data_IF_097619367129
#
_entry.id   IF_097619367129
#
_cell.length_a   1.000
_cell.length_b   1.000
_cell.length_c   1.000
_cell.angle_alpha   90.00
_cell.angle_beta   90.00
_cell.angle_gamma   90.00
#
_symmetry.space_group_name_H-M   'P 1'
#
loop_
_entity.id
_entity.type
_entity.pdbx_description
1 polymer ?
#
# COMPACT_ATOMS: atom_id res chain seq x y z
N UNK A 1 3.00 -26.30 13.15
CA UNK A 1 2.46 -25.58 11.74
C UNK A 1 1.43 -24.35 12.26
N UNK A 2 1.14 -23.14 11.71
CA UNK A 2 0.13 -22.02 11.98
C UNK A 2 -0.07 -22.03 11.31
N UNK A 3 -1.69 -21.40 10.68
CA UNK A 3 -2.45 -21.55 9.82
C UNK A 3 -2.89 -19.92 9.44
N UNK A 4 -2.22 -19.44 8.57
CA UNK A 4 -3.03 -18.11 8.51
C UNK A 4 -3.66 -17.58 7.41
N UNK A 5 -4.74 -16.94 7.01
CA UNK A 5 -5.16 -16.16 5.83
C UNK A 5 -4.00 -16.02 5.18
N UNK A 6 -4.00 -15.99 3.39
CA UNK A 6 -3.36 -15.26 2.24
C UNK A 6 -3.05 -14.25 3.09
N UNK A 7 -1.61 -13.48 2.17
CA UNK A 7 -1.67 -12.12 2.68
C UNK A 7 -2.03 -11.12 1.51
N UNK A 8 -2.46 -10.19 2.31
CA UNK A 8 -2.79 -8.94 0.84
C UNK A 8 -1.99 -7.94 0.69
N UNK A 9 -1.60 -7.55 -0.20
CA UNK A 9 -0.19 -6.51 0.18
C UNK A 9 -1.27 -5.27 -0.94
N UNK A 10 -1.55 -4.33 -0.20
CA UNK A 10 -1.99 -3.16 -0.79
C UNK A 10 -1.72 -2.37 -1.42
N UNK A 11 -0.02 -2.18 -1.36
CA UNK A 11 0.54 -1.41 -2.92
C UNK A 11 1.60 -1.72 -3.66
N UNK A 12 1.31 -2.48 -4.68
CA UNK A 12 2.46 -3.50 -5.58
C UNK A 12 2.32 -2.35 -6.99
N UNK A 13 3.54 -1.82 -7.74
CA UNK A 13 3.79 -1.68 -8.65
C UNK A 13 3.73 -3.11 -9.58
N UNK A 14 2.55 -3.32 -10.18
CA UNK A 14 2.07 -4.66 -10.67
C UNK A 14 2.84 -4.20 -11.99
N UNK A 15 2.70 -3.52 -12.82
CA UNK A 15 3.32 -3.46 -14.10
C UNK A 15 4.98 -3.37 -13.68
N UNK A 16 6.03 -3.01 -12.72
CA UNK A 16 6.64 -2.71 -12.59
C UNK A 16 6.60 -1.17 -12.15
N UNK A 17 7.86 -0.40 -11.66
CA UNK A 17 7.98 0.66 -11.48
C UNK A 17 9.42 1.20 -11.97
N UNK A 18 9.61 2.82 -11.57
CA UNK A 18 10.99 3.26 -11.90
C UNK A 18 10.64 4.00 -12.88
N UNK A 19 11.75 4.56 -13.42
CA UNK A 19 11.55 5.52 -14.84
C UNK A 19 12.47 6.78 -14.34
N UNK A 20 12.47 6.85 -12.87
CA UNK A 20 13.76 8.17 -12.40
C UNK A 20 15.19 7.91 -12.95
N UNK A 21 15.55 8.68 -13.47
CA UNK A 21 17.23 8.80 -13.92
C UNK A 21 17.44 8.18 -15.34
N UNK A 22 15.81 7.79 -15.84
CA UNK A 22 15.57 7.91 -17.65
C UNK A 22 15.37 5.88 -17.97
N UNK A 23 15.08 5.73 -19.09
CA UNK A 23 14.51 4.97 -19.76
C UNK A 23 14.62 3.25 -19.06
N UNK A 24 15.72 3.16 -19.11
CA UNK A 24 16.72 2.07 -18.53
C UNK A 24 16.11 1.45 -16.98
N UNK A 25 15.90 2.63 -16.41
CA UNK A 25 15.87 2.38 -14.82
C UNK A 25 14.34 1.53 -14.75
N UNK A 26 14.20 0.87 -15.02
CA UNK A 26 12.71 0.05 -14.79
C UNK A 26 12.47 -0.98 -14.20
N UNK A 27 11.61 -1.21 -13.29
CA UNK A 27 11.74 -2.51 -12.00
C UNK A 27 11.22 -3.71 -13.61
N UNK A 28 11.01 -4.87 -13.29
CA UNK A 28 10.41 -5.55 -14.07
C UNK A 28 8.69 -5.94 -13.55
N UNK A 29 7.81 -6.27 -14.40
CA UNK A 29 6.07 -7.00 -13.73
C UNK A 29 6.61 -8.05 -12.74
N UNK A 30 5.73 -7.58 -11.67
CA UNK A 30 4.99 -8.50 -10.90
C UNK A 30 4.25 -9.93 -11.79
N UNK A 31 4.81 -11.22 -11.31
CA UNK A 31 4.19 -12.45 -11.56
C UNK A 31 3.67 -12.95 -10.52
N UNK A 32 2.22 -13.90 -10.49
CA UNK A 32 1.79 -14.36 -9.64
C UNK A 32 2.87 -15.31 -9.02
N UNK A 33 3.46 -16.20 -9.90
CA UNK A 33 4.49 -17.13 -8.92
C UNK A 33 5.12 -16.35 -7.82
N UNK A 34 5.81 -14.94 -7.95
CA UNK A 34 6.43 -14.45 -7.52
C UNK A 34 5.99 -13.49 -6.51
N UNK A 35 4.66 -12.91 -6.28
CA UNK A 35 3.89 -12.65 -5.26
C UNK A 35 3.57 -13.93 -4.86
N UNK A 36 2.72 -15.16 -4.81
CA UNK A 36 2.16 -16.58 -4.21
C UNK A 36 3.93 -16.99 -3.17
N UNK A 37 5.06 -17.15 -3.79
CA UNK A 37 6.18 -17.62 -3.27
C UNK A 37 6.20 -16.76 -1.79
N UNK A 38 6.02 -15.58 -1.72
CA UNK A 38 5.98 -15.25 -0.32
C UNK A 38 4.41 -14.48 0.32
N UNK A 39 3.75 -15.58 0.15
CA UNK A 39 2.78 -15.98 0.76
C UNK A 39 1.27 -15.04 0.31
N UNK A 40 1.78 -13.59 -0.76
CA UNK A 40 0.56 -12.85 -1.23
C UNK A 40 -0.55 -13.64 -1.97
N UNK A 41 -1.71 -13.54 -1.66
CA UNK A 41 -3.13 -13.96 -2.52
C UNK A 41 -3.80 -13.40 -2.78
N UNK A 42 -3.26 -12.31 -2.72
CA UNK A 42 -4.31 -10.67 -2.86
C UNK A 42 -3.37 -9.81 -3.05
N UNK A 43 -3.81 -9.01 -4.03
CA UNK A 43 -2.65 -7.63 -4.29
C UNK A 43 -3.78 -6.48 -5.16
N UNK A 44 -3.19 -5.66 -4.65
CA UNK A 44 -4.03 -4.47 -5.27
C UNK A 44 -2.98 -3.23 -5.51
N UNK A 45 -2.48 -3.37 -7.18
CA UNK A 45 -1.97 -2.58 -8.17
C UNK A 45 -2.55 -0.90 -8.32
N UNK A 46 -0.98 -0.20 -8.73
CA UNK A 46 -1.20 1.07 -9.03
C UNK A 46 0.55 1.36 -9.58
N UNK A 47 -0.02 2.76 -10.15
CA UNK A 47 0.94 2.97 -11.11
C UNK A 47 1.85 4.50 -10.07
N UNK A 48 2.98 4.46 -10.09
CA UNK A 48 4.13 4.89 -9.25
C UNK A 48 4.49 6.45 -10.25
N UNK A 49 5.41 7.10 -10.17
CA UNK A 49 5.48 8.01 -10.94
C UNK A 49 5.65 8.35 -12.12
N UNK A 50 5.85 7.11 -13.06
CA UNK A 50 5.71 7.11 -14.71
C UNK A 50 3.90 6.77 -14.91
N UNK A 51 3.05 7.08 -14.50
CA UNK A 51 1.50 7.07 -15.78
C UNK A 51 1.78 7.30 -16.97
N UNK A 52 2.56 7.18 -18.48
CA UNK A 52 2.72 7.81 -19.10
C UNK A 52 3.33 6.63 -20.09
N UNK A 53 4.47 6.05 -20.03
CA UNK A 53 5.00 4.73 -19.77
C UNK A 53 4.22 3.42 -19.11
N UNK A 54 3.85 3.56 -18.55
CA UNK A 54 2.92 2.94 -17.94
C UNK A 54 1.47 3.35 -17.50
N UNK A 55 0.23 2.65 -18.20
CA UNK A 55 -0.81 3.61 -18.48
C UNK A 55 -2.34 2.55 -17.71
N UNK A 56 -3.23 3.18 -17.89
CA UNK A 56 -4.36 2.75 -17.04
C UNK A 56 -4.68 1.35 -17.54
N UNK A 57 -4.73 1.60 -19.02
CA UNK A 57 -5.45 0.52 -19.74
C UNK A 57 -4.17 -0.97 -19.58
N UNK A 58 -2.94 -1.07 -19.51
CA UNK A 58 -2.11 -1.63 -19.20
C UNK A 58 -1.89 -2.14 -17.82
N UNK A 59 -2.19 -1.17 -16.67
CA UNK A 59 -2.81 -1.92 -15.37
C UNK A 59 -3.96 -2.19 -15.18
N UNK A 60 -4.85 -2.73 -15.81
CA UNK A 60 -6.63 -3.28 -15.75
C UNK A 60 -6.33 -4.29 -16.47
N UNK A 61 -5.43 -4.18 -17.30
CA UNK A 61 -5.15 -5.17 -18.42
C UNK A 61 -4.11 -6.35 -17.57
N UNK A 62 -3.28 -5.92 -16.76
CA UNK A 62 -2.18 -6.99 -15.99
C UNK A 62 -3.25 -7.54 -14.82
N UNK A 63 -3.67 -6.28 -14.17
CA UNK A 63 -4.81 -7.19 -13.27
C UNK A 63 -5.73 -8.21 -13.73
N UNK A 64 -6.48 -8.24 -14.40
CA UNK A 64 -7.07 -9.08 -14.92
C UNK A 64 -6.20 -10.18 -15.35
N UNK A 65 -5.36 -10.27 -16.06
CA UNK A 65 -4.33 -11.23 -15.99
C UNK A 65 -4.35 -12.17 -14.92
N UNK A 66 -3.29 -11.39 -14.00
CA UNK A 66 -3.40 -12.25 -12.51
C UNK A 66 -4.74 -12.75 -11.86
N UNK A 67 -5.73 -11.92 -11.83
CA UNK A 67 -7.00 -13.05 -11.97
C UNK A 67 -7.19 -14.14 -12.58
N UNK A 68 -7.14 -14.03 -14.22
CA UNK A 68 -7.14 -14.92 -14.51
C UNK A 68 -6.05 -16.48 -14.59
N UNK A 69 -5.31 -16.57 -14.02
CA UNK A 69 -4.24 -16.51 -13.31
C UNK A 69 -4.52 -17.47 -12.07
N UNK A 70 -5.54 -17.13 -11.23
CA UNK A 70 -6.19 -17.65 -9.73
C UNK A 70 -5.94 -16.76 -8.83
N UNK A 71 -5.09 -15.73 -9.05
CA UNK A 71 -4.68 -14.50 -8.03
C UNK A 71 -5.97 -13.64 -7.92
N UNK A 72 -6.19 -13.38 -6.54
CA UNK A 72 -7.11 -12.12 -6.21
C UNK A 72 -6.72 -10.94 -6.46
N UNK A 73 -7.04 -9.89 -7.53
CA UNK A 73 -6.06 -8.94 -7.97
C UNK A 73 -7.13 -7.40 -7.89
N UNK A 74 -6.70 -6.29 -7.89
CA UNK A 74 -7.54 -5.07 -7.76
C UNK A 74 -6.79 -4.28 -7.99
N UNK A 75 -6.81 -2.83 -8.79
CA UNK A 75 -5.92 -1.86 -8.52
C UNK A 75 -6.65 -0.11 -8.18
N UNK A 76 -5.59 0.64 -8.04
CA UNK A 76 -6.25 2.06 -8.06
C UNK A 76 -6.32 2.66 -9.58
N UNK A 77 -6.94 3.41 -9.78
CA UNK A 77 -6.96 4.66 -10.80
C UNK A 77 -6.03 5.63 -11.24
N UNK A 78 -5.44 6.21 -11.88
CA UNK A 78 -4.07 7.23 -11.68
C UNK A 78 -3.00 6.56 -11.51
N UNK A 79 -2.13 7.60 -11.24
CA UNK A 79 -0.71 7.41 -10.95
C UNK A 79 -0.48 9.19 -9.76
N UNK A 80 0.71 8.72 -9.62
CA UNK A 80 1.31 10.29 -8.85
C UNK A 80 0.65 12.01 -8.76
N UNK A 81 -0.13 11.89 -10.38
CA UNK A 81 -0.31 12.76 -11.02
C UNK A 81 -1.50 13.43 -10.89
N UNK A 82 -1.84 14.83 -10.47
CA UNK A 82 -3.29 15.53 -10.46
C UNK A 82 -3.12 16.39 -11.70
N UNK A 83 -4.02 16.85 -12.35
CA UNK A 83 -5.21 15.55 -12.66
C UNK A 83 -5.04 13.94 -12.83
N UNK A 84 -5.78 13.94 -12.26
CA UNK A 84 -5.63 11.55 -12.48
C UNK A 84 -5.52 11.89 -13.76
N UNK A 85 -5.39 10.58 -14.50
CA UNK A 85 -5.44 10.13 -15.77
C UNK A 85 -6.00 8.92 -15.42
N UNK A 86 -7.42 8.98 -15.60
CA UNK A 86 -7.98 7.66 -15.93
C UNK A 86 -8.26 6.75 -17.04
N UNK A 87 -8.67 5.95 -16.93
CA UNK A 87 -9.26 4.59 -18.08
C UNK A 87 -10.21 5.25 -19.35
N UNK A 88 -11.74 5.53 -18.26
CA UNK A 88 -12.81 6.62 -18.83
C UNK A 88 -12.51 8.20 -18.46
N UNK A 89 -13.49 8.55 -18.80
CA UNK A 89 -13.26 10.09 -18.47
C UNK A 89 -13.74 10.78 -16.96
N UNK A 90 -13.71 9.71 -16.14
CA UNK A 90 -13.42 10.88 -14.72
C UNK A 90 -13.09 9.62 -13.61
N UNK A 91 -12.97 10.02 -12.51
CA UNK A 91 -12.33 9.20 -11.33
C UNK A 91 -13.65 8.35 -10.92
N UNK A 92 -15.07 8.93 -10.46
CA UNK A 92 -16.36 8.19 -10.08
C UNK A 92 -16.69 7.14 -11.19
N UNK A 93 -16.39 7.75 -12.49
CA UNK A 93 -16.68 6.33 -13.36
C UNK A 93 -15.55 5.59 -13.32
N UNK A 94 -14.52 5.56 -13.53
CA UNK A 94 -13.79 4.34 -13.44
C UNK A 94 -13.88 3.53 -12.46
N UNK A 95 -13.96 3.96 -11.06
CA UNK A 95 -14.39 3.09 -9.73
C UNK A 95 -15.62 2.37 -9.37
N UNK A 96 -16.62 2.82 -10.55
CA UNK A 96 -18.00 2.52 -10.57
C UNK A 96 -18.19 1.68 -11.68
N UNK A 97 -17.63 1.85 -13.24
CA UNK A 97 -17.83 0.71 -13.95
C UNK A 97 -16.95 -0.23 -14.24
N UNK A 98 -15.76 -0.30 -13.70
CA UNK A 98 -14.57 -1.04 -13.96
C UNK A 98 -14.45 -2.17 -12.63
N UNK A 99 -14.66 -3.29 -12.69
CA UNK A 99 -14.65 -3.84 -10.85
C UNK A 99 -13.58 -3.82 -10.78
N UNK A 100 -12.29 -4.16 -11.14
CA UNK A 100 -10.94 -4.00 -10.78
C UNK A 100 -10.41 -2.72 -10.15
N UNK A 101 -11.28 -2.10 -10.14
CA UNK A 101 -10.82 -0.55 -9.74
C UNK A 101 -11.44 0.14 -8.08
N UNK A 102 -10.90 0.05 -7.48
CA UNK A 102 -11.46 0.04 -5.94
C UNK A 102 -11.62 1.35 -4.84
N UNK A 103 -10.37 2.32 -5.93
CA UNK A 103 -9.88 4.01 -5.33
C UNK A 103 -9.19 4.37 -6.08
N UNK A 104 -8.67 5.34 -5.43
CA UNK A 104 -7.53 5.85 -6.34
C UNK A 104 -6.42 5.54 -6.33
N UNK A 105 -5.26 6.51 -6.81
CA UNK A 105 -4.32 6.40 -6.24
C UNK A 105 -3.00 5.70 -7.47
N UNK A 106 -1.56 5.88 -6.99
CA UNK A 106 -1.39 6.10 -5.74
C UNK A 106 -0.64 7.69 -6.36
N UNK A 107 -1.49 8.60 -4.82
CA UNK A 107 -1.41 9.90 -5.53
C UNK A 107 -0.52 10.56 -4.42
N UNK A 108 0.99 11.52 -5.67
CA UNK A 108 2.08 11.97 -4.31
C UNK A 108 1.11 13.04 -3.60
N UNK A 109 1.94 13.35 -2.76
CA UNK A 109 2.20 14.44 -1.92
C UNK A 109 3.19 14.94 -0.99
N UNK A 110 3.26 15.81 -0.67
CA UNK A 110 5.10 16.45 -0.35
C UNK A 110 6.07 15.71 -0.23
N UNK A 111 6.24 15.26 -1.82
CA UNK A 111 7.32 14.46 -2.38
C UNK A 111 7.53 15.91 -3.84
N UNK A 112 9.15 15.89 -4.27
CA UNK A 112 9.31 16.55 -5.11
C UNK A 112 8.86 15.85 -6.56
N UNK A 113 8.35 14.72 -6.72
CA UNK A 113 8.23 14.08 -8.14
C UNK A 113 6.46 14.13 -7.80
N UNK A 114 5.71 15.02 -7.15
CA UNK A 114 4.37 15.35 -7.20
C UNK A 114 3.95 16.50 -7.78
N UNK A 115 2.77 16.12 -8.43
CA UNK A 115 2.00 17.30 -9.65
C UNK A 115 1.96 19.00 -8.45
N UNK A 116 2.29 18.65 -6.99
CA UNK A 116 1.97 19.87 -6.27
C UNK A 116 0.53 20.35 -6.13
N UNK A 117 -0.42 19.34 -6.35
CA UNK A 117 -1.87 19.82 -6.26
C UNK A 117 -2.45 20.59 -5.19
N UNK A 118 -3.20 22.01 -5.51
CA UNK A 118 -3.68 22.47 -4.60
C UNK A 118 -4.63 21.95 -3.73
N UNK A 119 -5.45 23.06 -2.76
CA UNK A 119 -6.11 21.94 -1.61
C UNK A 119 -7.36 21.76 -2.32
N UNK A 120 -7.91 22.11 -3.57
CA UNK A 120 -8.89 22.61 -3.76
C UNK A 120 -9.08 21.49 -4.39
N UNK A 121 -8.37 20.70 -5.65
CA UNK A 121 -7.27 20.03 -6.57
C UNK A 121 -7.66 18.28 -5.94
N UNK A 122 -7.05 18.55 -4.55
CA UNK A 122 -7.03 17.53 -4.07
C UNK A 122 -8.08 16.79 -3.15
N UNK A 123 -9.22 17.90 -2.66
CA UNK A 123 -9.99 17.88 -2.14
C UNK A 123 -11.62 17.52 -3.16
N UNK A 124 -11.25 18.21 -4.49
CA UNK A 124 -12.17 17.32 -5.55
C UNK A 124 -11.70 15.98 -5.86
N UNK A 125 -10.80 15.51 -5.99
CA UNK A 125 -10.38 14.40 -6.35
C UNK A 125 -10.58 13.28 -5.20
N UNK A 126 -10.51 14.07 -3.64
CA UNK A 126 -11.43 13.06 -2.66
C UNK A 126 -12.91 13.02 -2.46
N UNK A 127 -13.62 14.07 -3.22
CA UNK A 127 -15.04 13.74 -3.09
C UNK A 127 -14.99 12.67 -4.90
N UNK A 128 -14.37 13.22 -5.49
CA UNK A 128 -15.04 11.71 -6.87
C UNK A 128 -14.60 10.58 -6.71
N UNK A 129 -13.53 10.19 -5.69
CA UNK A 129 -13.12 9.04 -5.27
C UNK A 129 -14.20 8.30 -4.33
N UNK A 130 -14.70 9.30 -3.46
CA UNK A 130 -15.73 9.13 -2.60
C UNK A 130 -16.78 8.45 -3.00
N UNK A 131 -17.36 9.64 -4.40
CA UNK A 131 -18.58 9.22 -4.89
C UNK A 131 -18.70 7.93 -5.56
N UNK A 132 -17.95 8.15 -6.33
CA UNK A 132 -17.41 6.20 -7.03
C UNK A 132 -17.47 5.07 -6.01
N UNK A 133 -16.45 5.37 -4.69
CA UNK A 133 -17.11 3.87 -3.64
C UNK A 133 -18.24 3.93 -3.05
N UNK A 134 -18.78 4.87 -2.55
CA UNK A 134 -20.36 5.43 -2.31
C UNK A 134 -21.48 4.81 -3.18
N UNK A 135 -21.22 4.74 -4.74
CA UNK A 135 -22.42 4.07 -5.60
C UNK A 135 -22.18 3.16 -5.94
N UNK A 136 -20.80 2.40 -6.04
CA UNK A 136 -20.02 1.07 -6.68
C UNK A 136 -20.33 -0.26 -5.11
N UNK A 137 -20.44 0.80 -3.88
CA UNK A 137 -20.39 -0.15 -2.92
C UNK A 137 -18.95 -0.96 -2.56
N UNK A 138 -17.56 0.06 -3.10
CA UNK A 138 -16.64 -0.64 -3.40
C UNK A 138 -15.83 0.24 -1.97
N UNK A 139 -14.44 0.21 -2.05
CA UNK A 139 -13.76 1.06 -0.53
C UNK A 139 -13.59 2.80 -1.44
N UNK A 140 -13.40 3.27 -2.18
CA UNK A 140 -13.62 4.81 -2.74
C UNK A 140 -12.26 5.23 -1.84
N UNK A 141 -11.10 4.63 -1.40
CA UNK A 141 -9.91 5.47 -1.13
C UNK A 141 -8.64 5.53 -2.04
N UNK A 142 -8.51 7.17 -1.20
CA UNK A 142 -7.68 7.28 -2.29
C UNK A 142 -6.13 6.87 -1.63
N UNK A 143 -5.53 5.70 -1.78
CA UNK A 143 -3.92 5.69 -1.82
C UNK A 143 -2.84 6.85 -1.72
N UNK A 144 -2.10 6.94 -0.53
CA UNK A 144 -1.26 8.37 -1.17
C UNK A 144 -0.34 8.12 -0.45
N UNK A 145 0.57 8.42 -1.64
CA UNK A 145 2.09 8.51 -1.38
C UNK A 145 2.78 9.73 -0.43
N UNK A 146 3.33 9.53 0.63
CA UNK A 146 3.52 10.32 1.38
C UNK A 146 5.46 10.76 0.93
N UNK A 147 5.62 11.77 0.16
CA UNK A 147 7.29 12.17 0.55
C UNK A 147 8.23 12.60 1.48
N UNK A 148 9.23 12.68 1.43
CA UNK A 148 10.00 13.81 2.69
C UNK A 148 9.97 15.13 3.03
N UNK A 149 9.30 15.95 2.05
CA UNK A 149 8.83 17.06 1.98
C UNK A 149 7.94 17.42 3.66
N UNK A 150 8.39 18.66 3.95
CA UNK A 150 8.61 19.49 5.23
C UNK A 150 6.94 19.32 5.51
N UNK A 151 6.35 19.15 4.46
CA UNK A 151 4.47 19.73 4.87
C UNK A 151 3.82 18.14 5.39
N UNK A 152 4.51 17.23 5.13
CA UNK A 152 4.21 15.81 5.57
C UNK A 152 2.29 15.57 5.19
N UNK A 153 1.57 15.63 6.01
CA UNK A 153 -0.03 15.18 5.56
C UNK A 153 -0.73 16.10 5.44
N UNK A 154 0.07 17.54 5.45
CA UNK A 154 -1.05 18.78 5.76
C UNK A 154 -2.19 19.14 4.70
N UNK A 155 -1.94 18.73 3.61
CA UNK A 155 -2.99 18.03 2.16
C UNK A 155 -4.53 17.28 2.59
N UNK A 156 -3.78 16.25 3.37
CA UNK A 156 -4.91 15.47 4.36
C UNK A 156 -5.53 16.08 5.13
N UNK A 157 -4.45 16.25 5.79
CA UNK A 157 -5.47 17.00 7.79
C UNK A 157 -6.01 18.22 7.17
N UNK A 158 -5.80 19.34 5.83
CA UNK A 158 -6.69 20.63 6.19
C UNK A 158 -8.19 19.53 5.25
N UNK A 159 -7.80 18.90 4.23
CA UNK A 159 -9.34 18.17 3.43
C UNK A 159 -10.33 17.72 4.59
N UNK A 160 -9.81 16.63 6.24
CA UNK A 160 -10.41 16.50 6.50
C UNK A 160 -10.63 17.26 7.98
N UNK A 161 -10.28 18.59 7.64
CA UNK A 161 -10.74 19.76 8.83
C UNK A 161 -11.51 20.58 8.37
N UNK A 162 -11.20 21.10 6.96
CA UNK A 162 -11.72 22.03 5.99
C UNK A 162 -13.10 21.60 5.45
N UNK A 163 -13.27 20.15 5.52
CA UNK A 163 -14.75 19.41 4.15
C UNK A 163 -15.54 18.29 5.28
N UNK A 164 -16.48 17.96 4.81
CA UNK A 164 -17.31 16.88 5.05
C UNK A 164 -16.35 15.30 4.83
N UNK A 165 -15.21 15.51 4.13
CA UNK A 165 -14.84 13.91 3.79
C UNK A 165 -14.04 13.48 5.08
N UNK A 166 -14.25 12.61 5.37
CA UNK A 166 -13.64 11.86 7.02
C UNK A 166 -12.36 11.34 6.31
N UNK A 167 -11.73 10.77 7.93
CA UNK A 167 -9.94 10.51 7.62
C UNK A 167 -10.28 8.81 6.89
N UNK A 168 -11.52 8.27 7.38
CA UNK A 168 -11.06 7.12 6.35
C UNK A 168 -10.97 7.10 4.94
N UNK A 169 -11.44 8.25 4.13
CA UNK A 169 -11.38 8.33 2.93
C UNK A 169 -9.92 8.17 2.24
N UNK A 170 -8.90 8.20 2.98
CA UNK A 170 -7.41 8.27 2.79
C UNK A 170 -6.59 6.87 3.44
N UNK A 171 -5.81 6.37 2.85
CA UNK A 171 -4.91 5.51 2.84
C UNK A 171 -2.89 5.82 2.41
N UNK A 172 -2.60 6.96 3.51
CA UNK A 172 -1.44 7.37 3.58
C UNK A 172 -0.62 6.34 3.47
N UNK A 173 0.77 6.09 2.50
CA UNK A 173 1.66 5.17 2.28
C UNK A 173 2.93 5.65 2.76
N UNK A 174 4.13 4.61 2.89
CA UNK A 174 5.16 5.35 3.79
C UNK A 174 5.31 6.34 4.56
N UNK A 175 4.13 5.82 5.75
CA UNK A 175 4.47 6.44 7.09
C UNK A 175 5.56 6.35 8.06
N UNK A 176 6.42 5.51 7.45
CA UNK A 176 7.62 5.15 8.58
C UNK A 176 8.89 5.90 7.66
N UNK A 177 8.89 6.38 6.76
CA UNK A 177 9.64 6.85 6.01
C UNK A 177 11.19 8.61 6.71
N UNK A 178 10.04 8.74 7.94
CA UNK A 178 11.17 9.81 8.65
C UNK A 178 10.54 9.95 10.07
N UNK A 179 10.74 10.39 11.06
CA UNK A 179 10.01 10.18 12.20
C UNK A 179 9.30 11.38 12.52
N UNK A 180 9.61 12.76 11.37
CA UNK A 180 8.89 13.31 11.65
C UNK A 180 6.88 13.28 11.16
N UNK A 181 6.91 12.87 9.82
CA UNK A 181 6.06 12.09 9.29
C UNK A 181 5.74 11.27 10.42
N UNK A 182 6.35 10.43 10.66
CA UNK A 182 5.21 9.12 11.52
C UNK A 182 4.79 9.92 12.83
N UNK A 183 5.44 10.93 13.38
CA UNK A 183 4.94 11.72 14.44
C UNK A 183 3.34 12.17 14.14
N UNK A 184 3.03 12.91 12.58
CA UNK A 184 1.90 13.24 12.02
C UNK A 184 1.10 11.92 11.51
N UNK A 185 1.48 10.91 11.30
CA UNK A 185 0.46 9.63 11.17
C UNK A 185 -0.09 9.20 12.32
N UNK A 186 0.70 9.09 13.50
CA UNK A 186 0.01 9.08 15.05
C UNK A 186 -0.89 9.61 15.12
N UNK A 187 -0.83 11.46 14.91
CA UNK A 187 -1.61 12.31 15.66
C UNK A 187 -3.13 11.89 14.34
N UNK A 188 -2.64 11.37 13.02
CA UNK A 188 -3.82 11.02 12.30
C UNK A 188 -4.86 10.33 12.44
N UNK A 189 -3.54 8.69 12.55
CA UNK A 189 -4.44 6.98 12.83
C UNK A 189 -5.42 7.18 14.59
N UNK A 190 -4.89 7.94 15.61
CA UNK A 190 -5.41 8.32 17.09
C UNK A 190 -6.81 8.86 16.36
N UNK A 191 -7.29 9.60 15.52
CA UNK A 191 -7.83 10.38 15.10
C UNK A 191 -9.42 9.01 14.02
N UNK A 192 -8.95 8.12 14.17
CA UNK A 192 -9.10 6.97 13.18
C UNK A 192 -8.73 6.76 11.79
N UNK A 193 -7.92 7.57 11.31
CA UNK A 193 -7.81 7.21 9.71
C UNK A 193 -6.36 6.14 10.36
N UNK A 194 -6.80 5.21 8.52
CA UNK A 194 -5.86 4.30 8.46
C UNK A 194 -4.34 4.89 7.86
N UNK A 195 -3.39 4.08 8.34
CA UNK A 195 -2.05 4.35 7.76
C UNK A 195 -1.62 2.86 7.38
N UNK A 196 -0.62 3.12 6.55
CA UNK A 196 0.06 2.26 5.72
C UNK A 196 1.73 1.88 5.97
N UNK A 197 2.30 1.27 6.05
CA UNK A 197 3.79 1.28 6.60
C UNK A 197 4.38 0.44 5.26
N UNK A 198 5.92 0.94 5.02
CA UNK A 198 6.58 0.67 3.93
C UNK A 198 7.18 -0.60 4.49
N UNK A 199 7.40 -1.77 4.21
CA UNK A 199 8.11 -3.07 5.06
C UNK A 199 9.43 -3.20 3.51
N UNK A 200 10.13 -3.48 4.01
CA UNK A 200 11.86 -3.54 3.41
C UNK A 200 12.04 -4.67 3.83
N UNK A 201 13.46 -5.47 2.48
CA UNK A 201 14.13 -6.64 2.99
C UNK A 201 15.43 -5.97 3.71
N UNK A 202 15.77 -5.35 3.68
CA UNK A 202 16.99 -4.63 4.05
C UNK A 202 16.72 -3.45 5.53
N UNK A 203 16.05 -4.09 6.21
CA UNK A 203 15.51 -3.15 7.57
C UNK A 203 16.42 -2.33 8.03
N UNK A 204 17.44 -2.84 8.48
CA UNK A 204 18.61 -2.14 9.11
C UNK A 204 19.54 -1.48 8.28
N UNK A 205 19.63 -1.29 6.82
CA UNK A 205 19.85 -0.44 6.42
C UNK A 205 19.12 0.72 6.70
N UNK A 206 17.36 0.80 5.89
CA UNK A 206 16.55 1.72 6.26
C UNK A 206 16.21 2.39 7.38
N UNK A 207 16.49 1.89 8.16
CA UNK A 207 16.80 2.75 9.74
C UNK A 207 17.83 3.21 9.95
N UNK A 208 19.49 2.67 9.82
CA UNK A 208 20.49 3.17 10.07
C UNK A 208 20.93 4.06 9.15
N UNK A 209 20.80 4.17 7.60
CA UNK A 209 21.45 5.01 6.85
C UNK A 209 20.34 6.16 5.85
N UNK A 210 18.69 5.83 5.85
CA UNK A 210 17.64 6.37 5.61
C UNK A 210 17.23 7.24 7.08
N UNK A 211 17.31 6.62 7.95
CA UNK A 211 16.59 7.71 9.48
C UNK A 211 14.82 6.78 9.15
N UNK A 212 15.07 6.14 8.38
CA UNK A 212 13.50 5.16 8.56
C UNK A 212 13.14 4.86 9.81
N UNK A 213 11.56 5.07 10.28
CA UNK A 213 10.81 3.99 11.29
C UNK A 213 11.02 3.28 10.95
N UNK A 214 12.04 2.07 12.02
CA UNK A 214 11.39 0.32 11.77
C UNK A 214 9.81 0.13 12.17
N UNK A 215 9.34 -0.75 11.43
CA UNK A 215 8.34 -1.32 11.38
C UNK A 215 7.91 -1.67 12.40
N UNK A 216 8.37 -2.74 12.80
CA UNK A 216 8.13 -3.45 14.62
C UNK A 216 8.12 -2.21 15.01
N UNK A 217 8.95 -1.27 15.71
CA UNK A 217 9.17 0.26 16.51
C UNK A 217 8.08 1.01 16.78
N UNK A 218 7.52 1.31 15.04
CA UNK A 218 6.70 1.89 14.44
C UNK A 218 5.18 1.90 15.07
N UNK A 219 4.84 0.25 14.60
CA UNK A 219 3.49 -0.49 15.22
C UNK A 219 3.19 -0.39 16.53
N UNK A 220 4.13 -0.95 17.34
CA UNK A 220 4.53 -0.85 19.13
C UNK A 220 4.60 0.59 19.42
N UNK A 221 4.67 1.52 18.86
CA UNK A 221 4.24 3.09 19.21
C UNK A 221 3.31 3.33 19.30
N UNK A 222 2.26 3.15 18.00
CA UNK A 222 0.99 3.37 17.46
C UNK A 222 -0.10 2.96 18.60
N UNK A 223 0.56 1.58 18.92
CA UNK A 223 -0.56 0.55 19.72
C UNK A 223 -0.50 1.48 20.99
N UNK A 224 0.91 2.16 22.06
CA UNK A 224 1.20 2.55 23.11
C UNK A 224 0.52 4.13 22.98
N UNK A 225 0.25 4.72 21.95
CA UNK A 225 -0.40 5.70 21.57
C UNK A 225 -2.08 5.66 21.36
N UNK A 226 -2.47 4.51 21.59
CA UNK A 226 -3.90 3.90 21.53
C UNK A 226 -4.66 3.97 20.06
N UNK A 227 -4.01 4.06 18.83
CA UNK A 227 -4.44 3.76 17.73
C UNK A 227 -4.97 2.55 17.42
N UNK A 228 -6.03 2.32 16.94
CA UNK A 228 -7.02 1.24 16.61
C UNK A 228 -5.82 0.03 15.90
N UNK A 229 -5.57 -0.97 16.14
CA UNK A 229 -4.42 -1.73 14.74
C UNK A 229 -5.49 -1.87 14.03
N UNK A 230 -6.49 -2.07 14.36
CA UNK A 230 -7.22 -2.75 12.51
C UNK A 230 -7.29 -1.09 11.59
N UNK A 231 -6.35 -0.41 11.75
CA UNK A 231 -6.43 0.89 11.52
C UNK A 231 -4.67 1.08 10.55
N UNK A 232 -4.08 -0.32 11.09
CA UNK A 232 -2.42 0.01 10.84
C UNK A 232 -2.42 -1.13 9.83
N UNK A 233 -1.72 -1.14 8.69
CA UNK A 233 -1.20 -1.84 7.57
C UNK A 233 0.14 -1.76 6.89
N UNK A 234 0.91 -2.99 6.54
CA UNK A 234 1.95 -3.13 5.93
C UNK A 234 1.71 -3.25 4.55
N UNK A 235 2.38 -2.58 3.74
CA UNK A 235 2.50 -3.33 2.24
C UNK A 235 4.13 -3.04 1.96
N UNK A 236 4.72 -3.87 0.59
CA UNK A 236 5.37 -4.05 0.40
C UNK A 236 6.21 -3.21 -0.56
N UNK A 237 5.64 -2.28 -1.14
CA UNK A 237 6.02 -1.83 -2.38
C UNK A 237 6.25 -2.25 -3.62
N UNK A 238 6.15 -3.22 -3.93
CA UNK A 238 6.55 -4.16 -4.34
C UNK A 238 6.77 -4.24 -5.66
N UNK A 239 7.75 -4.87 -6.74
CA UNK A 239 8.26 -3.51 -8.03
C UNK A 239 8.52 -2.08 -7.95
N UNK A 240 8.17 -1.33 -6.96
CA UNK A 240 8.45 -0.02 -6.70
C UNK A 240 10.19 -0.30 -6.82
N UNK A 241 10.35 0.87 -7.54
CA UNK A 241 11.94 1.77 -7.47
C UNK A 241 12.25 2.64 -6.16
N UNK A 242 13.42 1.43 -5.46
CA UNK A 242 13.83 1.92 -4.37
C UNK A 242 15.43 2.61 -4.85
N UNK A 243 15.73 3.84 -4.49
CA UNK A 243 17.62 4.25 -4.65
C UNK A 243 17.65 3.85 -3.74
N UNK A 244 19.00 3.26 -3.82
CA UNK A 244 20.02 2.64 -2.73
C UNK A 244 21.06 4.03 -2.81
N UNK A 245 21.56 4.41 -1.98
CA UNK A 245 22.53 5.05 -1.51
C UNK A 245 23.59 4.62 -0.50
N UNK A 246 24.68 5.06 -0.31
CA UNK A 246 25.86 5.04 0.51
C UNK A 246 25.45 5.95 1.43
N UNK A 247 26.50 5.56 2.26
CA UNK A 247 26.41 6.71 4.01
C UNK A 247 26.91 7.78 3.69
N UNK A 248 27.35 8.29 2.64
CA UNK A 248 27.67 9.74 1.88
C UNK A 248 26.54 10.48 1.67
N UNK A 249 25.45 9.75 1.00
CA UNK A 249 24.21 9.95 0.03
C UNK A 249 24.59 10.10 -1.38
N UNK A 250 25.24 9.08 -1.50
CA UNK A 250 25.61 9.22 -3.64
C UNK A 250 24.87 7.82 -3.72
N UNK A 251 24.27 8.00 -4.76
CA UNK A 251 23.53 7.21 -5.26
C UNK A 251 24.50 5.83 -6.01
N UNK A 252 24.16 4.63 -5.54
CA UNK A 252 24.79 3.49 -5.56
C UNK A 252 24.04 2.81 -6.53
N UNK A 253 22.36 2.53 -6.60
CA UNK A 253 21.59 1.83 -7.68
C UNK A 253 20.52 1.85 -7.26
N UNK A 254 19.77 1.48 -8.34
CA UNK A 254 18.36 1.12 -8.38
C UNK A 254 17.80 -0.24 -7.74
N UNK A 255 17.30 -0.33 -6.69
CA UNK A 255 16.77 -1.51 -6.09
C UNK A 255 15.30 -1.49 -6.48
N UNK A 256 14.35 -2.78 -6.11
CA UNK A 256 13.53 -2.77 -5.98
C UNK A 256 12.18 -3.34 -4.58
N UNK A 257 11.25 -3.07 -4.64
CA UNK A 257 10.54 -3.60 -3.47
C UNK A 257 10.21 -4.57 -3.74
N UNK A 258 9.95 -6.05 -2.71
CA UNK A 258 9.46 -7.21 -3.24
C UNK A 258 8.72 -7.34 -1.75
N UNK A 259 8.02 -8.33 -1.55
CA UNK A 259 6.61 -9.03 -1.17
C UNK A 259 7.30 -9.58 0.12
N UNK A 260 8.61 -10.59 -0.32
CA UNK A 260 9.33 -11.15 0.79
C UNK A 260 9.25 -10.16 2.63
N UNK A 261 9.34 -8.99 1.64
CA UNK A 261 9.72 -7.95 3.36
C UNK A 261 8.43 -8.11 4.12
N UNK A 262 7.25 -8.78 3.71
CA UNK A 262 6.10 -8.89 4.82
C UNK A 262 5.73 -9.54 6.00
N UNK A 263 6.27 -10.93 5.20
CA UNK A 263 6.37 -11.72 6.57
C UNK A 263 7.62 -11.16 7.36
N UNK A 264 8.46 -10.66 6.77
CA UNK A 264 10.01 -10.32 8.19
C UNK A 264 9.28 -9.26 8.83
N UNK A 265 8.66 -8.23 8.32
CA UNK A 265 8.16 -7.31 9.15
C UNK A 265 7.35 -7.84 10.42
N UNK A 266 6.46 -8.81 9.91
CA UNK A 266 5.54 -9.68 11.26
C UNK A 266 6.57 -10.03 11.94
N UNK A 267 7.50 -11.31 11.81
CA UNK A 267 8.28 -11.57 12.37
C UNK A 267 8.98 -10.52 13.40
N UNK A 268 9.54 -9.52 12.71
CA UNK A 268 10.25 -8.73 13.86
C UNK A 268 9.33 -8.05 14.64
N UNK A 269 8.22 -7.79 14.47
CA UNK A 269 6.93 -7.89 15.24
C UNK A 269 6.59 -8.14 16.42
N UNK A 270 6.68 -9.22 16.27
CA UNK A 270 6.54 -10.71 17.01
C UNK A 270 7.67 -10.78 18.01
N UNK A 271 8.84 -11.01 17.38
CA UNK A 271 10.38 -11.17 18.27
C UNK A 271 10.73 -10.07 18.82
N UNK A 272 10.77 -9.37 17.59
CA UNK A 272 11.52 -7.69 18.75
C UNK A 272 10.59 -7.13 19.24
N UNK A 273 9.45 -6.68 18.53
CA UNK A 273 8.27 -5.39 19.60
C UNK A 273 7.61 -6.19 20.19
N UNK A 274 7.59 -7.46 20.61
CA UNK A 274 6.63 -8.22 21.37
C UNK A 274 4.96 -8.06 21.01
N UNK A 275 4.87 -7.95 19.97
CA UNK A 275 3.23 -7.32 18.98
C UNK A 275 2.97 -8.91 19.20
N UNK A 276 1.79 -9.35 19.74
CA UNK A 276 0.66 -10.87 19.32
C UNK A 276 1.16 -10.93 17.94
N UNK A 277 1.10 -12.32 17.82
CA UNK A 277 1.57 -12.89 16.28
C UNK A 277 -0.27 -12.27 15.36
N UNK A 278 -1.15 -12.60 16.24
CA UNK A 278 -2.49 -12.03 15.63
C UNK A 278 -2.39 -10.92 15.29
N UNK A 279 -2.20 -10.13 16.27
CA UNK A 279 -2.12 -8.78 15.70
C UNK A 279 -1.29 -7.79 14.58
N UNK A 280 -0.43 -8.68 14.66
CA UNK A 280 0.95 -8.57 13.74
C UNK A 280 1.08 -8.87 12.10
N UNK A 281 -0.09 -9.95 12.67
CA UNK A 281 -0.21 -10.81 10.75
C UNK A 281 -1.67 -10.24 10.33
N UNK A 282 -2.37 -9.04 11.30
CA UNK A 282 -3.75 -8.66 10.29
C UNK A 282 -3.04 -7.99 9.60
N UNK A 283 -1.98 -7.39 9.99
CA UNK A 283 -1.49 -6.11 9.10
C UNK A 283 -1.72 -6.16 7.99
N UNK A 284 -1.05 -7.66 7.77
CA UNK A 284 -1.25 -8.17 5.89
C UNK A 284 -2.07 -8.83 5.74
N UNK A 285 -3.13 -9.00 6.34
CA UNK A 285 -4.24 -9.72 6.08
C UNK A 285 -5.47 -9.06 6.25
N UNK A 286 -5.84 -9.40 7.44
CA UNK A 286 -7.53 -8.57 7.31
C UNK A 286 -7.63 -7.40 7.84
N UNK A 287 -6.67 -6.26 8.27
CA UNK A 287 -6.99 -5.17 7.87
C UNK A 287 -6.78 -4.29 6.33
N UNK A 288 -5.95 -5.03 6.05
CA UNK A 288 -6.19 -4.04 4.55
C UNK A 288 -7.04 -4.59 3.69
N UNK A 289 -7.82 -6.41 3.81
CA UNK A 289 -8.84 -6.79 3.37
C UNK A 289 -9.99 -5.50 3.79
N UNK A 290 -10.19 -4.94 5.16
CA UNK A 290 -11.40 -4.46 5.74
C UNK A 290 -11.04 -2.77 5.63
N UNK A 291 -10.17 -2.22 5.23
CA UNK A 291 -9.70 -0.75 4.95
C UNK A 291 -10.09 -0.46 3.33
N UNK A 292 -9.95 -1.78 2.33
CA UNK A 292 -10.01 -2.07 0.87
C UNK A 292 -11.28 -2.42 0.60
N UNK A 293 -12.29 -3.24 2.03
CA UNK A 293 -13.80 -3.51 1.61
C UNK A 293 -13.95 -4.34 0.46
N UNK A 294 -12.49 -5.72 0.25
CA UNK A 294 -12.54 -6.36 -0.41
C UNK A 294 -13.04 -8.19 0.04
N UNK A 295 -14.44 -8.25 -0.29
CA UNK A 295 -15.12 -8.99 0.39
C UNK A 295 -14.50 -10.29 0.00
N UNK A 296 -15.00 -10.80 1.07
CA UNK A 296 -14.49 -12.79 1.51
C UNK A 296 -12.40 -12.80 1.72
N UNK A 297 -12.00 -12.11 1.54
CA UNK A 297 -10.88 -11.74 1.74
C UNK A 297 -10.21 -11.56 3.17
N UNK A 298 -8.57 -11.83 3.70
CA UNK A 298 -7.73 -11.77 4.68
C UNK A 298 -8.65 -12.70 6.22
N UNK A 299 -9.71 -13.74 5.48
CA UNK A 299 -9.93 -14.23 7.40
C UNK A 299 -10.22 -15.36 6.55
N UNK A 300 -9.42 -16.45 7.66
CA UNK A 300 -10.38 -18.03 7.18
C UNK A 300 -11.57 -17.87 8.20
N UNK A 301 -12.97 -18.10 7.57
CA UNK A 301 -14.12 -18.12 7.81
C UNK A 301 -14.76 -18.54 6.70
N UNK A 302 -15.94 -19.49 6.97
CA UNK A 302 -16.53 -20.01 5.95
C UNK A 302 -17.47 -18.80 5.34
N UNK A 303 -17.58 -19.42 3.83
CA UNK A 303 -18.06 -17.93 2.72
C UNK A 303 -16.98 -17.57 2.55
N UNK A 304 -15.61 -17.40 2.83
CA UNK A 304 -14.67 -16.64 2.28
C UNK A 304 -13.53 -17.60 1.59
N UNK A 305 -12.72 -16.76 0.46
CA UNK A 305 -11.92 -17.50 -0.32
C UNK A 305 -11.11 -17.97 0.30
N UNK A 306 -10.76 -19.55 -0.12
CA UNK A 306 -9.63 -20.26 0.28
C UNK A 306 -8.18 -19.46 0.36
N UNK A 307 -8.25 -18.38 0.55
CA UNK A 307 -6.51 -18.06 0.47
C UNK A 307 -5.83 -18.07 1.72
N UNK A 308 -5.27 -18.98 2.38
CA UNK A 308 -4.88 -19.85 2.73
C UNK A 308 -2.50 -19.32 2.81
N UNK A 309 -2.10 -19.41 3.87
CA UNK A 309 -0.82 -19.47 4.18
C UNK A 309 -0.60 -20.73 5.36
N UNK A 310 0.22 -21.27 4.96
CA UNK A 310 0.32 -22.32 5.75
C UNK A 310 2.18 -22.18 6.34
N UNK A 311 2.63 -21.75 7.58
CA UNK A 311 4.00 -21.65 8.29
C UNK A 311 4.28 -22.55 9.18
N UNK A 312 5.33 -22.74 9.41
CA UNK A 312 6.27 -23.74 10.20
C UNK A 312 6.34 -22.36 11.69
N UNK A 313 6.29 -23.41 12.56
CA UNK A 313 6.93 -22.57 13.96
C UNK A 313 8.05 -21.68 14.22
N UNK A 314 9.05 -21.13 13.08
CA UNK A 314 9.95 -20.26 12.99
C UNK A 314 9.16 -19.17 11.96
N UNK A 315 7.56 -19.58 11.44
CA UNK A 315 7.19 -18.17 10.58
C UNK A 315 7.18 -18.44 9.47
N UNK A 316 8.40 -19.53 8.88
CA UNK A 316 8.46 -19.72 7.35
C UNK A 316 7.46 -20.43 6.28
N UNK A 317 6.93 -19.78 5.21
CA UNK A 317 6.14 -20.67 4.17
C UNK A 317 6.69 -21.87 4.24
N UNK A 318 5.41 -22.32 4.23
CA UNK A 318 5.32 -24.15 3.51
C UNK A 318 4.56 -23.68 2.62
N UNK A 319 3.33 -23.69 2.74
CA UNK A 319 2.47 -24.00 1.13
C UNK A 319 1.54 -22.20 1.10
N UNK A 320 1.03 -21.97 0.17
CA UNK A 320 0.13 -21.27 -0.25
C UNK A 320 -0.94 -21.56 -1.23
N UNK A 321 -1.92 -21.32 -0.71
CA UNK A 321 -3.00 -21.41 -1.50
C UNK A 321 -3.79 -20.27 -1.55
N UNK A 322 -4.32 -19.75 -3.33
CA UNK A 322 -4.99 -18.94 -3.55
C UNK A 322 -6.34 -19.68 -4.45
N UNK A 323 -7.26 -18.99 -3.43
CA UNK A 323 -8.36 -19.29 -3.97
C UNK A 323 -9.36 -20.90 -4.03
N UNK A 324 -8.55 -21.62 -3.51
CA UNK A 324 -8.95 -22.96 -3.06
C UNK A 324 -7.82 -23.73 -4.33
#
# INVERSE_FOLDING_TARGET
LVLTPGFVDCHVHVLGGGGEGGFANRTPEATMEGLNKFGVTTVVGCLGTDGIGRDMCALVAKTKGLREQGMSAWCYTGSYQVPVRTLTDGITKDIMMIEEIIGTGEIAISDHRSSQPTFEEFARLAADTRLGGVLSGKAGVINVHLGNGARCMELIERVISETEIPASQFLPTHVNRNEKLFQKAIEYAVKGGAVDFTGNEEIDYWETVCDEVRVCKGIRRMLDAGVNPKHITISSDGQGSLPIFNEKGEFLRMGMGQSSCLLKEVKECVEKAGIPLETAISTITANPAEILSLKGKGKIREGYDADLCVLDQGLEIQEVVARG
#
